data_IF_224374801390
#
_entry.id   IF_224374801390
#
_cell.length_a   1.000
_cell.length_b   1.000
_cell.length_c   1.000
_cell.angle_alpha   90.00
_cell.angle_beta   90.00
_cell.angle_gamma   90.00
#
_symmetry.space_group_name_H-M   'P 1'
#
loop_
_entity.id
_entity.type
_entity.pdbx_description
1 polymer ?
#
# COMPACT_ATOMS: atom_id res chain seq x y z
N UNK A 1 -16.37 35.13 24.19
CA UNK A 1 -15.55 34.45 24.17
C UNK A 1 -15.92 32.82 23.14
N UNK A 2 -15.79 33.00 22.27
CA UNK A 2 -16.30 31.94 21.31
C UNK A 2 -15.51 30.33 21.67
N UNK A 3 -16.05 29.32 21.66
CA UNK A 3 -15.50 28.30 20.82
C UNK A 3 -16.30 26.96 21.12
N UNK A 4 -17.51 26.63 19.99
CA UNK A 4 -17.29 25.97 19.08
C UNK A 4 -17.44 24.51 19.21
N UNK A 5 -18.71 23.68 19.32
CA UNK A 5 -18.68 22.35 18.95
C UNK A 5 -17.64 21.86 18.27
N UNK A 6 -17.04 20.61 19.08
CA UNK A 6 -16.23 19.54 18.33
C UNK A 6 -17.46 18.10 18.04
N UNK A 7 -17.43 18.01 16.55
CA UNK A 7 -18.19 16.90 16.15
C UNK A 7 -17.31 15.30 16.41
N UNK A 8 -17.45 14.96 17.57
CA UNK A 8 -17.07 13.41 18.08
C UNK A 8 -17.91 12.59 17.33
N UNK A 9 -17.53 11.24 16.63
CA UNK A 9 -17.92 10.04 16.37
C UNK A 9 -18.71 9.42 17.58
N UNK A 10 -20.49 10.18 18.02
CA UNK A 10 -20.75 9.42 19.38
C UNK A 10 -20.39 7.65 19.83
N UNK A 11 -20.34 6.60 18.70
CA UNK A 11 -20.10 5.05 18.66
C UNK A 11 -19.39 4.49 19.42
N UNK A 12 -19.97 3.82 20.20
CA UNK A 12 -19.28 3.21 21.45
C UNK A 12 -18.32 1.31 20.12
N UNK A 13 -17.64 1.07 20.43
CA UNK A 13 -16.74 -0.17 19.96
C UNK A 13 -17.41 -1.10 20.16
N UNK A 14 -17.96 -2.19 18.79
CA UNK A 14 -18.85 -2.95 18.85
C UNK A 14 -18.53 -4.18 18.61
N UNK A 15 -19.22 -5.32 19.48
CA UNK A 15 -18.78 -6.40 19.40
C UNK A 15 -17.47 -6.95 18.66
N UNK A 16 -18.11 -6.70 16.82
CA UNK A 16 -16.99 -7.34 15.98
C UNK A 16 -15.78 -6.70 15.94
N UNK A 17 -15.34 -5.49 16.33
CA UNK A 17 -14.58 -4.28 16.31
C UNK A 17 -13.48 -4.95 17.75
N UNK A 18 -14.66 -5.34 18.97
CA UNK A 18 -13.81 -6.11 20.05
C UNK A 18 -13.42 -7.88 19.42
N UNK A 19 -14.19 -8.57 18.93
CA UNK A 19 -13.74 -9.65 17.82
C UNK A 19 -12.42 -9.79 17.23
N UNK A 20 -12.55 -8.70 16.61
CA UNK A 20 -10.95 -8.81 15.89
C UNK A 20 -10.01 -8.57 16.43
N UNK A 21 -9.43 -7.91 17.43
CA UNK A 21 -8.72 -8.01 18.63
C UNK A 21 -8.44 -9.73 18.93
N UNK A 22 -9.72 -10.92 18.86
CA UNK A 22 -9.35 -12.25 19.21
C UNK A 22 -9.10 -12.61 17.99
N UNK A 23 -9.08 -11.82 17.06
CA UNK A 23 -9.21 -12.44 15.38
C UNK A 23 -7.99 -14.16 15.42
N UNK A 24 -8.52 -15.27 15.60
CA UNK A 24 -7.63 -16.71 15.91
C UNK A 24 -8.39 -17.53 14.38
N UNK A 25 -7.87 -16.93 13.14
CA UNK A 25 -8.51 -17.65 12.10
C UNK A 25 -7.11 -18.49 12.14
N UNK A 26 -7.38 -19.47 11.83
CA UNK A 26 -6.46 -20.95 11.51
C UNK A 26 -7.17 -21.45 10.59
N UNK A 27 -6.17 -21.02 9.11
CA UNK A 27 -6.72 -21.69 8.00
C UNK A 27 -6.70 -23.12 8.53
N UNK A 28 -7.00 -23.80 7.32
CA UNK A 28 -6.90 -25.40 7.82
C UNK A 28 -5.85 -25.76 6.69
N UNK A 29 -4.85 -26.42 7.44
CA UNK A 29 -3.43 -27.20 6.70
C UNK A 29 -4.09 -27.85 5.62
N UNK A 30 -4.96 -27.80 5.17
CA UNK A 30 -5.43 -28.68 4.03
C UNK A 30 -5.73 -27.74 2.73
N UNK A 31 -6.80 -26.49 3.09
CA UNK A 31 -6.70 -25.38 2.06
C UNK A 31 -5.36 -25.07 1.89
N UNK A 32 -4.53 -24.61 2.79
CA UNK A 32 -3.16 -24.05 2.97
C UNK A 32 -2.15 -24.99 2.04
N UNK A 33 -2.34 -26.58 2.01
CA UNK A 33 -1.54 -27.24 1.15
C UNK A 33 -2.31 -27.26 -0.63
N UNK A 34 -3.63 -27.50 -0.84
CA UNK A 34 -4.00 -27.01 -1.62
C UNK A 34 -3.78 -25.93 -2.47
N UNK A 35 -3.83 -24.92 -1.94
CA UNK A 35 -3.32 -23.34 -2.85
C UNK A 35 -1.83 -23.55 -2.76
N UNK A 36 -1.03 -24.16 -2.23
CA UNK A 36 0.51 -24.05 -2.09
C UNK A 36 0.88 -25.27 -2.79
N UNK A 37 0.05 -26.09 -3.72
CA UNK A 37 -0.02 -26.97 -4.42
C UNK A 37 -0.32 -26.39 -5.70
N UNK A 38 -1.15 -25.97 -6.08
CA UNK A 38 -1.79 -25.21 -7.19
C UNK A 38 -0.98 -23.80 -7.54
N UNK A 39 -0.16 -23.43 -6.91
CA UNK A 39 0.78 -22.44 -6.83
C UNK A 39 2.35 -22.97 -7.14
N UNK A 40 2.34 -24.17 -7.13
CA UNK A 40 3.39 -24.77 -7.65
C UNK A 40 4.40 -25.27 -6.59
N UNK A 41 3.95 -24.79 -4.99
CA UNK A 41 5.18 -24.90 -3.96
C UNK A 41 5.25 -26.75 -3.50
N UNK A 42 4.24 -27.20 -3.64
CA UNK A 42 5.01 -28.71 -4.02
C UNK A 42 5.59 -29.05 -4.66
N UNK A 43 6.32 -28.33 -5.60
CA UNK A 43 7.49 -28.80 -6.29
C UNK A 43 8.88 -28.43 -5.80
N UNK A 44 8.93 -27.89 -4.88
CA UNK A 44 10.38 -27.08 -4.04
C UNK A 44 10.18 -27.89 -2.65
N UNK A 45 11.33 -28.09 -2.12
CA UNK A 45 11.78 -28.11 -0.67
C UNK A 45 11.91 -27.18 -0.34
N UNK A 46 11.17 -27.10 1.33
CA UNK A 46 11.05 -25.94 2.34
C UNK A 46 12.15 -25.31 2.62
N UNK A 47 13.46 -26.53 2.84
CA UNK A 47 14.67 -26.11 3.24
C UNK A 47 15.69 -26.75 2.40
N UNK A 48 16.85 -25.79 2.12
CA UNK A 48 17.91 -26.15 1.21
C UNK A 48 19.15 -25.83 1.81
N UNK A 49 19.92 -26.55 2.09
CA UNK A 49 21.03 -26.59 3.26
C UNK A 49 21.20 -25.85 4.54
N UNK A 50 19.94 -26.59 5.19
CA UNK A 50 19.65 -26.02 6.63
C UNK A 50 18.90 -24.51 6.36
N UNK A 51 18.56 -24.04 5.12
CA UNK A 51 18.47 -22.74 4.91
C UNK A 51 16.68 -23.08 4.44
N UNK A 52 16.00 -21.51 4.94
CA UNK A 52 14.54 -21.94 4.19
C UNK A 52 14.42 -21.18 2.83
N UNK A 53 13.94 -21.83 1.36
CA UNK A 53 14.23 -21.58 0.59
C UNK A 53 13.11 -20.28 0.28
N UNK A 54 14.03 -19.40 -0.54
CA UNK A 54 13.40 -18.10 -1.01
C UNK A 54 12.87 -18.06 -1.93
N UNK A 55 12.48 -19.16 -2.76
CA UNK A 55 11.62 -19.02 -4.38
C UNK A 55 10.94 -17.70 -4.60
N UNK A 56 11.67 -17.07 -5.02
CA UNK A 56 11.12 -16.13 -5.11
C UNK A 56 10.17 -15.64 -6.68
N UNK A 57 10.18 -16.80 -7.42
CA UNK A 57 9.39 -17.18 -8.42
C UNK A 57 8.17 -17.26 -8.24
N UNK A 58 7.78 -17.74 -7.28
CA UNK A 58 6.38 -18.40 -6.66
C UNK A 58 5.46 -16.62 -6.11
N UNK A 59 4.26 -17.37 -6.04
CA UNK A 59 3.37 -15.90 -5.88
C UNK A 59 3.30 -16.38 -4.18
N UNK A 60 3.06 -15.14 -3.61
CA UNK A 60 2.66 -15.25 -1.98
C UNK A 60 1.68 -15.80 -1.61
N UNK A 61 1.69 -17.51 -1.24
CA UNK A 61 0.10 -17.76 -0.55
C UNK A 61 -0.51 -16.78 0.30
N UNK A 62 0.17 -15.87 1.47
CA UNK A 62 -0.55 -15.29 1.98
C UNK A 62 -1.34 -14.20 1.20
N UNK A 63 -0.91 -13.61 0.17
CA UNK A 63 -1.34 -12.56 -0.84
C UNK A 63 -2.30 -12.92 -1.19
N UNK A 64 -2.79 -14.47 -1.90
CA UNK A 64 -3.55 -15.18 -2.34
C UNK A 64 -5.16 -15.53 -1.36
N UNK A 65 -4.30 -16.21 -0.53
CA UNK A 65 -5.57 -16.18 0.67
C UNK A 65 -6.21 -14.56 1.31
N UNK A 66 -5.55 -14.24 1.63
CA UNK A 66 -5.92 -12.55 1.52
C UNK A 66 -7.03 -11.99 0.23
N UNK A 67 -6.47 -12.05 -0.86
CA UNK A 67 -7.03 -11.89 -1.85
C UNK A 67 -8.81 -13.15 -1.61
N UNK A 68 -8.80 -14.08 -1.57
CA UNK A 68 -9.86 -14.89 -1.69
C UNK A 68 -10.80 -14.45 -0.39
N UNK A 69 -10.45 -13.88 0.59
CA UNK A 69 -10.87 -13.29 1.18
C UNK A 69 -11.90 -12.02 1.06
N UNK A 70 -11.17 -11.37 0.69
CA UNK A 70 -11.58 -10.09 -0.31
C UNK A 70 -12.67 -10.02 -1.23
N UNK A 71 -12.43 -10.72 -2.33
CA UNK A 71 -13.21 -11.54 -3.37
C UNK A 71 -14.82 -11.83 -2.88
N UNK A 72 -14.90 -12.77 -1.44
CA UNK A 72 -15.93 -13.30 -0.44
C UNK A 72 -16.45 -11.90 0.23
N UNK A 73 -16.06 -11.16 0.56
CA UNK A 73 -16.47 -9.88 1.52
C UNK A 73 -17.65 -9.30 1.47
N UNK A 74 -18.66 -9.37 -0.28
CA UNK A 74 -19.02 -8.76 -0.16
C UNK A 74 -20.36 -9.45 -0.16
N UNK A 75 -19.99 -10.82 0.36
CA UNK A 75 -21.44 -11.88 0.34
C UNK A 75 -21.49 -11.67 1.37
N UNK A 76 -21.08 -11.87 2.07
CA UNK A 76 -21.25 -11.95 3.77
C UNK A 76 -21.32 -10.23 4.26
N UNK A 77 -21.66 -9.19 3.56
CA UNK A 77 -22.46 -8.09 3.89
C UNK A 77 -23.33 -8.19 3.60
N UNK A 78 -24.71 -7.78 4.96
CA UNK A 78 -26.13 -7.87 4.44
C UNK A 78 -26.37 -6.80 3.16
N UNK A 79 -25.73 -5.39 3.46
CA UNK A 79 -25.74 -4.61 2.24
C UNK A 79 -24.28 -3.87 1.71
N UNK A 80 -23.68 -4.62 0.72
CA UNK A 80 -22.14 -4.34 0.60
C UNK A 80 -22.15 -2.90 -0.11
N UNK A 81 -21.14 -2.16 0.06
CA UNK A 81 -20.98 -0.89 -0.44
C UNK A 81 -20.35 -1.11 -2.55
N UNK A 82 -20.97 0.26 -3.30
CA UNK A 82 -20.26 -0.10 -4.37
C UNK A 82 -18.81 -0.47 -4.66
N UNK A 83 -18.35 -0.11 -3.73
CA UNK A 83 -16.68 0.15 -3.59
C UNK A 83 -16.43 -1.18 -2.79
N UNK A 84 -16.67 -1.91 -2.01
CA UNK A 84 -16.66 -3.32 -1.83
C UNK A 84 -16.79 -4.38 -2.80
N UNK A 85 -17.85 -3.90 -3.72
CA UNK A 85 -18.34 -4.48 -4.99
C UNK A 85 -17.04 -4.81 -5.80
N UNK A 86 -17.30 -3.47 -5.55
CA UNK A 86 -15.83 -3.14 -7.11
C UNK A 86 -14.66 -3.34 -6.52
N UNK A 87 -13.82 -3.87 -5.23
CA UNK A 87 -12.71 -4.08 -4.84
C UNK A 87 -13.11 -6.04 -4.81
N UNK A 88 -14.21 -6.10 -4.65
CA UNK A 88 -14.32 -7.73 -4.61
C UNK A 88 -14.05 -8.25 -6.49
N UNK A 89 -14.71 -7.40 -7.30
CA UNK A 89 -14.51 -7.77 -8.79
C UNK A 89 -12.99 -7.80 -9.38
N UNK A 90 -12.23 -6.90 -8.37
CA UNK A 90 -10.68 -6.35 -8.93
C UNK A 90 -10.42 -7.80 -8.66
N UNK A 91 -10.46 -8.29 -6.98
CA UNK A 91 -9.52 -9.54 -5.98
C UNK A 91 -10.43 -10.67 -6.92
N UNK A 92 -11.40 -10.83 -7.47
CA UNK A 92 -11.55 -11.79 -8.24
C UNK A 92 -11.01 -12.40 -9.71
N UNK A 93 -10.52 -10.59 -10.11
CA UNK A 93 -9.64 -10.70 -11.64
C UNK A 93 -8.57 -11.30 -11.40
N UNK A 94 -7.84 -10.70 -10.37
CA UNK A 94 -6.32 -10.96 -9.98
C UNK A 94 -5.95 -12.15 -9.47
N UNK A 95 -7.42 -13.10 -8.68
CA UNK A 95 -6.89 -14.46 -8.31
C UNK A 95 -7.69 -15.27 -9.82
N UNK A 96 -7.98 -14.95 -10.69
CA UNK A 96 -7.91 -15.67 -11.97
C UNK A 96 -6.75 -15.77 -12.70
N UNK A 97 -6.11 -14.92 -12.95
CA UNK A 97 -4.66 -13.90 -13.71
C UNK A 97 -3.60 -15.00 -12.88
N UNK A 98 -3.73 -14.98 -11.28
CA UNK A 98 -2.92 -15.83 -10.57
C UNK A 98 -2.93 -16.90 -10.75
N UNK A 99 -4.04 -17.23 -11.08
CA UNK A 99 -4.55 -19.08 -11.21
C UNK A 99 -4.02 -19.67 -12.44
N UNK A 100 -4.21 -18.77 -13.14
CA UNK A 100 -3.82 -18.65 -15.15
C UNK A 100 -2.16 -18.46 -15.18
N UNK A 101 -1.14 -18.45 -13.97
CA UNK A 101 -0.25 -17.92 -14.29
C UNK A 101 0.42 -16.34 -15.17
N UNK A 102 -0.57 -15.78 -15.26
CA UNK A 102 -0.73 -14.78 -16.06
C UNK A 102 0.18 -13.58 -14.95
N UNK A 103 1.42 -13.64 -14.63
CA UNK A 103 2.36 -12.62 -14.21
C UNK A 103 3.97 -13.14 -14.32
N UNK A 104 4.47 -11.98 -14.08
CA UNK A 104 5.94 -12.02 -14.44
C UNK A 104 6.69 -12.24 -12.80
N UNK A 105 8.00 -13.21 -13.26
CA UNK A 105 8.73 -12.62 -11.74
C UNK A 105 9.58 -11.42 -11.81
N UNK A 106 10.02 -11.33 -10.43
CA UNK A 106 10.92 -10.41 -10.34
C UNK A 106 12.39 -10.10 -11.40
N UNK A 107 12.94 -11.35 -11.93
CA UNK A 107 13.56 -11.45 -12.39
C UNK A 107 13.46 -11.13 -14.46
N UNK A 108 12.29 -11.70 -14.80
CA UNK A 108 11.95 -11.25 -15.99
C UNK A 108 11.36 -9.66 -16.00
N UNK A 109 10.80 -8.92 -14.90
CA UNK A 109 10.43 -7.65 -15.05
C UNK A 109 12.10 -6.78 -14.98
N UNK A 110 13.10 -7.21 -14.25
CA UNK A 110 14.09 -6.32 -14.56
C UNK A 110 15.02 -6.62 -15.39
N UNK A 111 14.58 -7.73 -16.46
CA UNK A 111 15.20 -7.90 -17.53
C UNK A 111 14.58 -7.10 -18.83
N UNK A 112 12.88 -6.78 -18.97
CA UNK A 112 12.35 -6.21 -19.46
C UNK A 112 12.67 -4.37 -19.15
N UNK A 113 12.94 -4.22 -18.07
CA UNK A 113 13.11 -2.66 -17.34
C UNK A 113 14.52 -2.00 -18.15
N UNK A 114 14.42 -1.09 -18.38
CA UNK A 114 15.10 -0.40 -19.04
C UNK A 114 15.88 0.43 -18.21
N UNK A 115 17.65 0.81 -18.08
CA UNK A 115 18.50 0.98 -17.44
C UNK A 115 18.06 2.14 -16.51
N UNK A 116 16.90 1.76 -16.06
CA UNK A 116 16.28 3.07 -14.41
C UNK A 116 16.20 2.35 -13.11
N UNK A 117 16.54 3.17 -11.69
CA UNK A 117 16.44 2.63 -10.65
C UNK A 117 14.80 2.73 -10.58
N UNK A 118 14.49 1.71 -10.66
CA UNK A 118 12.80 1.35 -10.79
C UNK A 118 12.29 0.36 -8.72
N UNK A 119 11.69 1.20 -7.93
CA UNK A 119 11.76 0.59 -7.08
C UNK A 119 9.91 0.30 -6.69
N UNK A 120 9.81 -1.01 -6.50
CA UNK A 120 8.42 -1.58 -5.90
C UNK A 120 7.88 -0.86 -3.98
N UNK A 121 7.00 -0.82 -3.97
CA UNK A 121 6.33 -0.59 -2.35
C UNK A 121 5.13 -1.52 -2.21
N UNK A 122 5.65 -2.88 -1.48
CA UNK A 122 4.52 -3.58 -0.98
C UNK A 122 3.39 -2.85 0.13
N UNK A 123 2.49 -2.07 -0.30
CA UNK A 123 1.74 -1.61 0.05
C UNK A 123 0.44 -2.71 1.00
N UNK A 124 0.47 -2.87 2.20
CA UNK A 124 -0.43 -2.89 2.85
C UNK A 124 -2.32 -2.47 3.02
N UNK A 125 -3.31 -3.17 3.58
CA UNK A 125 -4.32 -2.67 3.33
C UNK A 125 -4.37 -1.36 4.00
N UNK A 126 -5.69 -0.66 3.29
CA UNK A 126 -5.53 0.93 3.60
C UNK A 126 -5.90 0.80 5.29
N UNK A 127 -5.10 1.61 5.95
CA UNK A 127 -5.61 2.31 7.12
C UNK A 127 -5.06 3.67 7.65
N UNK A 128 -5.63 3.81 8.29
CA UNK A 128 -5.67 5.99 8.72
C UNK A 128 -4.40 6.02 9.59
N UNK A 129 -3.57 7.57 9.88
CA UNK A 129 -2.63 7.38 9.89
C UNK A 129 -2.41 9.03 10.51
N UNK A 130 -2.13 8.68 11.81
CA UNK A 130 -1.41 10.08 12.65
C UNK A 130 -2.93 10.28 13.06
N UNK A 131 -3.61 11.81 13.43
CA UNK A 131 -4.20 12.54 13.50
C UNK A 131 -6.00 11.96 12.93
N UNK A 132 -5.67 11.26 11.84
CA UNK A 132 -7.09 10.38 11.09
C UNK A 132 -6.91 9.28 11.86
N UNK A 133 -6.64 8.98 12.66
CA UNK A 133 -6.75 7.13 13.41
C UNK A 133 -7.65 8.37 14.81
N UNK A 134 -7.28 8.86 15.44
CA UNK A 134 -7.40 9.87 16.55
C UNK A 134 -9.18 10.32 16.62
N UNK A 135 -9.65 10.63 15.25
CA UNK A 135 -10.63 10.86 15.21
C UNK A 135 -11.96 10.10 14.77
N UNK A 136 -11.39 8.75 14.93
CA UNK A 136 -12.33 7.76 14.59
C UNK A 136 -12.00 6.49 15.60
N UNK A 137 -11.10 7.14 16.13
CA UNK A 137 -11.56 5.95 17.32
C UNK A 137 -12.81 6.07 17.80
N UNK A 138 -13.24 4.85 18.82
CA UNK A 138 -14.40 4.76 19.62
C UNK A 138 -13.57 5.54 21.04
N UNK A 139 -14.42 5.95 21.98
CA UNK A 139 -14.24 6.86 23.54
C UNK A 139 -13.17 5.55 23.99
N UNK A 140 -13.43 4.51 23.98
CA UNK A 140 -12.44 3.13 24.72
C UNK A 140 -11.66 2.39 24.07
N UNK A 141 -11.20 2.65 22.76
CA UNK A 141 -10.50 2.46 21.97
C UNK A 141 -9.24 1.89 22.43
N UNK A 142 -8.50 2.74 23.23
CA UNK A 142 -7.23 2.59 23.78
C UNK A 142 -7.07 1.39 24.89
N UNK A 143 -8.32 1.16 25.71
CA UNK A 143 -8.45 -0.48 26.01
C UNK A 143 -8.52 -1.33 25.54
N UNK A 144 -8.36 -1.24 24.20
CA UNK A 144 -8.09 -2.60 23.36
C UNK A 144 -6.79 -3.09 22.96
N UNK A 145 -5.60 -2.19 23.29
CA UNK A 145 -4.20 -2.28 23.17
C UNK A 145 -3.66 -3.03 24.08
N UNK A 146 -2.87 -4.16 23.84
CA UNK A 146 -2.87 -5.08 24.31
C UNK A 146 -1.29 -5.03 25.37
N UNK A 147 -1.88 -5.59 26.56
CA UNK A 147 -0.35 -5.06 27.53
C UNK A 147 0.98 -5.56 27.26
N UNK A 148 0.98 -6.29 26.17
CA UNK A 148 2.26 -6.86 25.44
C UNK A 148 2.54 -6.14 24.70
N UNK A 149 1.83 -5.11 23.72
CA UNK A 149 2.41 -4.60 22.21
C UNK A 149 3.83 -4.13 22.45
N UNK A 150 4.38 -4.74 21.89
CA UNK A 150 5.73 -4.08 21.21
C UNK A 150 5.59 -2.96 20.16
N UNK A 151 6.12 -1.80 20.72
CA UNK A 151 6.06 -0.27 20.10
C UNK A 151 6.72 -0.97 18.92
N UNK A 152 6.23 -0.70 17.65
CA UNK A 152 7.06 -0.63 16.43
C UNK A 152 7.86 0.77 16.34
N UNK A 153 8.57 1.09 16.55
CA UNK A 153 9.44 2.67 15.88
C UNK A 153 8.91 3.03 14.60
N UNK A 154 7.76 3.35 14.53
CA UNK A 154 7.08 4.09 13.88
C UNK A 154 7.56 5.76 14.05
N UNK A 155 8.50 6.21 13.30
CA UNK A 155 9.77 7.22 13.45
C UNK A 155 8.69 8.37 13.84
N UNK A 156 10.01 9.79 14.11
CA UNK A 156 8.82 10.46 15.26
C UNK A 156 7.81 11.67 14.54
N UNK A 157 7.12 10.77 13.16
CA UNK A 157 5.57 11.57 12.48
C UNK A 157 4.39 10.96 13.52
N UNK A 158 4.50 9.69 14.16
CA UNK A 158 3.06 9.40 14.90
C UNK A 158 3.19 8.23 16.02
N UNK A 159 2.53 8.20 16.61
CA UNK A 159 2.67 7.85 18.07
C UNK A 159 2.37 5.99 18.04
N UNK A 160 2.92 5.08 18.74
CA UNK A 160 2.72 3.56 18.72
C UNK A 160 1.64 3.04 18.63
N UNK A 161 0.89 4.27 19.44
CA UNK A 161 -0.60 3.27 19.96
C UNK A 161 -1.29 3.75 19.19
N UNK A 162 -1.43 4.73 18.20
CA UNK A 162 -2.38 5.35 17.49
C UNK A 162 -2.05 4.20 16.15
N UNK A 163 -0.69 3.95 15.54
CA UNK A 163 -0.49 3.13 14.65
C UNK A 163 -1.13 1.45 14.85
N UNK A 164 -0.96 1.28 16.13
CA UNK A 164 -1.30 0.01 16.44
C UNK A 164 -3.23 0.02 16.46
N UNK A 165 -3.85 1.28 16.52
CA UNK A 165 -5.12 1.18 16.53
C UNK A 165 -5.64 1.64 15.11
N UNK A 166 -4.83 2.40 14.47
CA UNK A 166 -5.04 2.81 12.93
C UNK A 166 -4.85 1.07 11.82
N UNK A 167 -4.27 0.33 12.62
CA UNK A 167 -3.95 -0.95 11.65
C UNK A 167 -5.63 -1.80 12.02
N UNK A 168 -5.90 -1.77 13.39
CA UNK A 168 -6.58 -2.69 13.56
C UNK A 168 -7.97 -2.61 14.37
N UNK A 169 -7.89 -1.17 14.47
CA UNK A 169 -9.62 -0.87 14.84
C UNK A 169 -10.36 0.25 13.63
N UNK A 170 -9.29 1.07 12.97
CA UNK A 170 -10.28 1.51 12.22
C UNK A 170 -10.17 1.31 10.70
N UNK A 171 -11.59 1.14 10.07
CA UNK A 171 -11.86 1.04 8.64
C UNK A 171 -11.25 2.32 7.80
N UNK A 172 -10.60 2.39 6.41
CA UNK A 172 -10.08 3.22 5.98
C UNK A 172 -9.91 2.77 4.44
N UNK A 173 -11.03 2.05 4.36
CA UNK A 173 -11.31 0.93 2.36
C UNK A 173 -11.94 2.35 2.05
N UNK A 174 -13.29 3.15 2.72
CA UNK A 174 -13.85 3.81 2.33
C UNK A 174 -13.84 5.21 2.29
N UNK A 175 -13.10 6.11 1.74
CA UNK A 175 -12.81 6.99 1.77
C UNK A 175 -14.20 8.21 1.86
N UNK A 176 -14.77 7.61 1.08
CA UNK A 176 -16.61 8.79 0.58
C UNK A 176 -17.33 8.87 1.85
N UNK A 177 -16.95 7.64 2.89
CA UNK A 177 -17.32 7.38 4.81
C UNK A 177 -16.56 8.34 5.56
N UNK A 178 -15.12 9.16 4.96
CA UNK A 178 -14.09 9.76 5.92
C UNK A 178 -14.95 10.97 5.71
N UNK A 179 -14.99 11.72 6.78
CA UNK A 179 -14.79 13.41 6.98
C UNK A 179 -13.25 13.68 6.59
N UNK A 180 -12.80 14.43 6.22
CA UNK A 180 -11.59 14.48 5.22
C UNK A 180 -10.81 15.43 5.30
N UNK A 181 -12.09 16.65 6.04
CA UNK A 181 -11.52 18.20 6.25
C UNK A 181 -11.26 18.34 7.61
N UNK A 182 -10.17 19.30 7.90
CA UNK A 182 -9.74 18.69 8.83
C UNK A 182 -9.35 20.86 9.41
N UNK A 183 -10.09 21.44 10.32
CA UNK A 183 -9.44 22.53 10.84
C UNK A 183 -8.50 23.08 11.55
N UNK A 184 -7.98 21.83 12.67
CA UNK A 184 -7.05 21.87 13.74
C UNK A 184 -5.86 21.05 13.15
N UNK A 185 -6.00 20.96 12.23
CA UNK A 185 -4.48 19.69 11.74
C UNK A 185 -3.80 20.99 11.19
N UNK A 186 -2.32 20.60 11.82
CA UNK A 186 -1.05 21.77 11.32
C UNK A 186 -0.86 21.51 9.74
N UNK A 187 -1.52 22.28 8.87
CA UNK A 187 -1.18 21.75 7.70
C UNK A 187 0.17 21.69 6.93
N UNK A 188 1.21 22.47 8.01
CA UNK A 188 2.57 22.69 7.59
C UNK A 188 3.20 21.34 8.24
N UNK A 189 3.00 20.56 9.19
CA UNK A 189 3.15 19.53 9.57
C UNK A 189 3.68 18.05 9.20
N UNK A 190 4.18 17.62 9.00
CA UNK A 190 4.26 16.79 7.38
C UNK A 190 3.87 15.20 7.60
N UNK A 191 3.88 15.08 9.17
CA UNK A 191 2.84 14.56 9.62
C UNK A 191 2.08 14.04 9.52
N UNK A 192 1.02 15.47 8.84
CA UNK A 192 -0.86 15.44 9.13
C UNK A 192 -1.09 15.59 7.74
N UNK A 193 0.06 15.46 6.66
CA UNK A 193 -0.02 15.71 5.14
C UNK A 193 -0.98 14.68 4.80
N UNK A 194 -0.98 13.28 5.35
CA UNK A 194 -1.94 12.22 4.74
C UNK A 194 -2.50 11.64 5.82
N UNK A 195 -3.87 11.35 5.05
CA UNK A 195 -4.95 10.81 6.05
C UNK A 195 -4.57 9.07 5.86
N UNK A 196 -4.13 8.26 4.95
CA UNK A 196 -4.11 6.86 5.43
C UNK A 196 -2.71 6.61 4.55
N UNK A 197 -2.52 4.90 5.19
CA UNK A 197 -1.43 4.59 4.37
C UNK A 197 -2.14 3.45 4.07
N UNK A 198 -1.20 2.38 3.22
CA UNK A 198 -1.98 1.15 2.07
C UNK A 198 -2.79 1.59 1.13
N UNK A 199 -3.34 1.05 0.33
CA UNK A 199 -3.68 0.53 -0.58
C UNK A 199 -5.30 -0.22 -0.84
N UNK A 200 -6.08 0.61 -1.45
CA UNK A 200 -7.18 -0.37 -1.73
C UNK A 200 -7.41 -0.67 -3.15
N UNK A 201 -8.04 -1.92 -3.62
CA UNK A 201 -7.53 -2.53 -4.59
C UNK A 201 -8.81 -1.52 -5.93
N UNK A 202 -9.76 -0.62 -5.55
CA UNK A 202 -10.09 0.53 -5.99
C UNK A 202 -9.80 1.72 -5.90
N UNK A 203 -8.60 1.74 -5.20
CA UNK A 203 -7.94 3.25 -5.26
C UNK A 203 -7.81 4.02 -6.82
N UNK A 204 -7.83 5.12 -6.68
CA UNK A 204 -7.07 5.74 -7.91
C UNK A 204 -5.74 6.18 -7.81
N UNK A 205 -5.40 6.46 -9.18
CA UNK A 205 -3.55 7.03 -8.92
C UNK A 205 -3.50 7.94 -8.14
N UNK A 206 -3.79 9.28 -7.47
CA UNK A 206 -4.07 10.48 -6.85
C UNK A 206 -4.48 10.00 -5.45
N UNK A 207 -4.77 8.93 -5.40
CA UNK A 207 -5.02 8.55 -3.64
C UNK A 207 -3.83 7.83 -3.56
N UNK A 208 -3.06 6.82 -4.30
CA UNK A 208 -2.21 5.53 -4.15
C UNK A 208 -1.20 6.49 -3.98
N UNK A 209 -0.77 7.72 -4.93
CA UNK A 209 -0.05 8.57 -4.49
C UNK A 209 0.55 9.05 -3.42
N UNK A 210 -0.95 9.36 -2.61
CA UNK A 210 -0.85 10.17 -1.27
C UNK A 210 -0.84 9.50 -0.56
N UNK A 211 -0.96 7.99 -0.55
CA UNK A 211 -0.43 6.76 0.32
C UNK A 211 1.14 6.76 0.14
N UNK A 212 1.43 6.23 -1.07
CA UNK A 212 2.25 6.21 -1.62
C UNK A 212 4.01 6.50 -1.35
N UNK A 213 3.34 8.03 -1.19
CA UNK A 213 4.64 9.18 -0.91
C UNK A 213 5.05 8.87 0.59
N UNK A 214 5.13 8.30 0.82
CA UNK A 214 6.00 8.23 2.57
C UNK A 214 7.35 8.41 3.06
N UNK A 215 7.59 7.86 3.78
CA UNK A 215 9.50 7.80 4.00
C UNK A 215 9.92 6.48 3.57
N UNK A 216 10.87 6.39 2.86
CA UNK A 216 11.40 4.82 1.86
C UNK A 216 12.40 4.83 2.42
N UNK A 217 12.98 3.98 2.42
CA UNK A 217 14.85 3.76 2.64
C UNK A 217 14.82 3.42 0.98
N UNK A 218 14.78 4.40 0.11
CA UNK A 218 15.05 3.97 -1.39
C UNK A 218 16.56 5.39 -1.09
N UNK A 219 16.58 5.29 -2.59
CA UNK A 219 17.96 5.97 -3.14
C UNK A 219 17.97 7.26 -3.91
N UNK A 220 18.34 8.03 -3.87
CA UNK A 220 18.09 9.24 -4.36
C UNK A 220 17.94 9.35 -6.10
N UNK A 221 18.84 8.20 -6.81
CA UNK A 221 18.51 8.09 -7.94
C UNK A 221 17.62 7.25 -8.61
N UNK A 222 16.32 7.25 -7.49
CA UNK A 222 14.90 6.23 -8.09
C UNK A 222 14.05 7.32 -8.72
N UNK A 223 14.26 7.09 -9.50
CA UNK A 223 13.71 7.81 -11.31
C UNK A 223 11.62 7.14 -10.79
N UNK A 224 11.45 5.77 -10.78
CA UNK A 224 10.20 5.47 -10.43
C UNK A 224 9.73 4.87 -9.28
N UNK A 225 8.87 4.60 -9.19
CA UNK A 225 8.34 4.24 -7.89
C UNK A 225 6.68 3.27 -8.26
N UNK A 226 6.53 2.21 -8.05
CA UNK A 226 5.46 0.85 -7.97
C UNK A 226 4.72 0.94 -7.39
N UNK A 227 3.81 1.42 -6.27
CA UNK A 227 2.54 1.17 -5.48
C UNK A 227 2.34 -0.19 -6.17
N UNK A 228 2.60 -1.47 -4.88
CA UNK A 228 1.68 -2.94 -5.18
C UNK A 228 0.78 -3.10 -4.31
N UNK A 229 -0.13 -3.89 -4.24
CA UNK A 229 -0.83 -4.59 -3.43
C UNK A 229 -1.04 -6.18 -4.18
N UNK A 230 -0.26 -6.87 -3.18
CA UNK A 230 -0.77 -8.58 -3.69
C UNK A 230 0.29 -9.12 -4.81
N UNK A 231 0.70 -8.10 -5.39
CA UNK A 231 1.96 -8.25 -5.98
C UNK A 231 1.27 -7.10 -7.55
N UNK A 232 -0.01 -6.96 -7.46
CA UNK A 232 -0.47 -6.41 -8.63
C UNK A 232 0.35 -4.66 -8.65
N UNK A 233 0.28 -4.00 -9.38
CA UNK A 233 0.87 -3.18 -9.64
C UNK A 233 -0.19 -1.76 -10.99
N UNK A 234 -1.02 -1.40 -9.87
CA UNK A 234 -2.11 -0.59 -10.93
C UNK A 234 -1.30 0.66 -11.87
N UNK A 235 -0.27 1.16 -10.90
CA UNK A 235 0.07 2.39 -11.30
C UNK A 235 1.77 3.15 -11.42
N UNK A 236 2.29 3.39 -12.44
CA UNK A 236 3.74 3.25 -12.30
C UNK A 236 3.77 5.40 -12.20
N UNK A 237 4.53 5.88 -11.41
CA UNK A 237 4.91 6.74 -11.11
C UNK A 237 6.39 7.62 -11.47
N UNK A 238 6.74 8.52 -12.00
CA UNK A 238 7.86 9.23 -12.21
C UNK A 238 8.42 10.39 -11.45
N UNK A 239 8.88 10.02 -10.20
CA UNK A 239 9.56 11.36 -9.36
C UNK A 239 10.40 11.94 -10.05
N UNK A 240 9.38 13.52 -9.65
CA UNK A 240 10.73 14.49 -10.38
C UNK A 240 11.94 14.98 -9.78
N UNK A 241 12.79 15.22 -10.89
CA UNK A 241 14.32 15.67 -10.56
C UNK A 241 15.18 16.06 -9.35
N UNK A 242 14.01 16.80 -8.91
CA UNK A 242 14.08 17.77 -7.30
C UNK A 242 13.43 16.74 -6.48
N UNK A 243 12.45 15.76 -6.57
CA UNK A 243 10.82 15.22 -5.99
C UNK A 243 11.28 14.63 -4.97
N UNK A 244 12.48 14.50 -4.34
CA UNK A 244 12.73 13.37 -3.15
C UNK A 244 13.33 14.43 -2.26
N UNK A 245 12.25 14.40 -1.05
CA UNK A 245 13.03 15.42 -0.09
C UNK A 245 13.79 14.24 1.28
N UNK A 246 14.71 14.47 1.99
CA UNK A 246 15.48 13.61 2.54
C UNK A 246 14.66 13.95 3.97
N UNK A 247 14.68 12.99 5.08
CA UNK A 247 14.27 12.86 6.54
C UNK A 247 15.27 12.42 6.99
N UNK A 248 15.66 12.79 7.99
CA UNK A 248 17.23 12.47 8.90
C UNK A 248 15.87 11.48 10.12
N UNK A 249 16.38 10.92 10.47
CA UNK A 249 15.91 9.84 11.67
C UNK A 249 16.87 9.86 12.75
N UNK A 250 16.81 9.81 14.05
CA UNK A 250 18.11 9.92 14.85
C UNK A 250 17.79 8.27 15.02
N UNK A 251 19.52 7.99 14.90
CA UNK A 251 19.81 6.97 15.40
C UNK A 251 19.64 5.76 13.55
N UNK A 252 19.25 6.13 12.88
CA UNK A 252 18.73 5.29 11.48
C UNK A 252 19.09 5.44 10.46
N UNK A 253 19.55 4.78 9.17
CA UNK A 253 19.25 5.29 7.79
C UNK A 253 18.62 6.21 7.53
N UNK A 254 19.11 7.16 6.39
CA UNK A 254 18.15 8.62 6.03
C UNK A 254 16.86 7.57 5.19
N UNK A 255 15.72 8.41 5.44
CA UNK A 255 14.27 7.90 4.51
C UNK A 255 14.34 9.36 3.56
N UNK A 256 13.68 8.96 2.26
CA UNK A 256 13.39 10.05 1.37
C UNK A 256 11.72 9.66 1.12
N UNK A 257 10.77 11.36 0.99
CA UNK A 257 9.71 11.20 0.90
C UNK A 257 9.65 12.14 -0.92
N UNK A 258 8.76 11.42 -1.40
CA UNK A 258 8.25 11.76 -3.16
C UNK A 258 7.34 13.07 -2.59
N UNK A 259 7.65 14.20 -2.83
CA UNK A 259 7.29 15.65 -3.01
C UNK A 259 6.48 15.77 -4.16
N UNK A 260 7.07 15.41 -5.13
CA UNK A 260 6.49 16.18 -6.45
C UNK A 260 6.99 14.78 -7.20
N UNK A 261 6.27 14.42 -8.31
CA UNK A 261 6.17 13.84 -9.06
C UNK A 261 4.93 13.63 -10.25
N UNK A 262 4.71 12.33 -10.73
CA UNK A 262 3.84 11.99 -12.16
C UNK A 262 3.30 11.07 -12.16
N UNK A 263 1.95 10.36 -12.82
CA UNK A 263 1.59 9.58 -12.72
C UNK A 263 1.38 9.54 -14.46
N UNK A 264 1.92 7.92 -14.88
CA UNK A 264 2.12 7.91 -16.77
C UNK A 264 0.76 7.17 -16.88
N UNK A 265 0.48 7.96 -17.47
CA UNK A 265 -1.06 7.18 -18.20
C UNK A 265 -0.71 6.97 -19.27
N UNK A 266 -0.40 5.62 -19.96
CA UNK A 266 0.31 4.54 -20.69
C UNK A 266 -0.68 4.70 -21.78
N UNK A 267 -1.93 4.66 -21.54
CA UNK A 267 -3.35 4.23 -22.34
C UNK A 267 -3.81 5.53 -23.16
N UNK A 268 -3.26 6.90 -22.18
CA UNK A 268 -3.05 8.10 -23.07
C UNK A 268 -1.96 8.73 -22.99
N UNK A 269 -1.53 7.80 -23.48
CA UNK A 269 0.46 8.73 -23.41
C UNK A 269 0.22 10.16 -22.78
N UNK A 270 -0.07 10.62 -21.68
CA UNK A 270 -0.11 11.53 -20.93
C UNK A 270 0.70 11.36 -19.36
N UNK A 271 1.33 12.46 -19.49
CA UNK A 271 1.94 12.79 -17.61
C UNK A 271 0.70 13.29 -16.85
N UNK A 272 0.53 13.44 -15.98
CA UNK A 272 -0.46 13.46 -14.76
C UNK A 272 0.35 13.67 -13.81
N UNK A 273 0.32 15.63 -13.50
CA UNK A 273 1.16 16.33 -12.65
C UNK A 273 0.83 15.97 -11.32
N UNK A 274 1.27 15.45 -10.14
CA UNK A 274 1.18 15.46 -9.03
C UNK A 274 1.19 16.30 -8.02
N UNK A 275 0.81 17.73 -7.88
CA UNK A 275 0.99 18.45 -6.91
C UNK A 275 1.43 18.79 -5.81
N UNK A 276 1.15 19.45 -4.83
CA UNK A 276 0.94 19.80 -3.45
C UNK A 276 -0.44 18.81 -2.95
N UNK A 277 0.08 18.55 -1.49
CA UNK A 277 -1.07 17.76 -1.11
C UNK A 277 -2.04 18.66 -0.61
N UNK A 278 -3.54 18.37 -0.99
CA UNK A 278 -4.60 18.98 -1.00
C UNK A 278 -5.25 18.78 0.65
N UNK A 279 -5.04 19.91 1.91
CA UNK A 279 -6.22 19.53 3.14
C UNK A 279 -7.29 19.09 3.03
N UNK A 280 -8.19 19.83 1.80
CA UNK A 280 -9.56 19.87 1.52
C UNK A 280 -10.28 18.38 0.57
N UNK A 281 -9.59 17.52 0.29
CA UNK A 281 -9.30 16.54 -0.49
C UNK A 281 -8.75 15.42 -0.03
N UNK A 282 -8.78 15.22 1.38
CA UNK A 282 -8.00 14.30 2.08
C UNK A 282 -6.56 13.72 1.66
N UNK A 283 -5.85 15.06 1.58
CA UNK A 283 -4.30 14.79 1.12
C UNK A 283 -3.85 14.53 -0.08
N UNK A 284 -4.85 14.39 -1.06
CA UNK A 284 -4.84 14.28 -2.19
C UNK A 284 -3.80 15.22 -3.03
N UNK A 285 -3.19 14.54 -4.23
CA UNK A 285 -2.56 15.61 -5.04
C UNK A 285 -3.62 16.69 -5.54
N UNK A 286 -3.08 17.52 -5.58
CA UNK A 286 -3.48 18.61 -6.91
C UNK A 286 -3.12 18.35 -8.46
N UNK A 287 -4.10 17.77 -9.10
CA UNK A 287 -3.76 17.02 -10.03
C UNK A 287 -4.03 17.90 -11.23
N UNK A 288 -3.10 17.93 -12.38
CA UNK A 288 -2.90 18.58 -13.69
C UNK A 288 -2.61 17.66 -14.67
N UNK A 289 -2.85 17.93 -15.74
CA UNK A 289 -2.48 17.16 -16.91
C UNK A 289 -1.16 17.96 -17.44
N UNK A 290 0.21 17.56 -17.54
CA UNK A 290 1.25 18.07 -17.55
C UNK A 290 1.66 18.56 -18.74
N UNK A 291 2.16 20.23 -19.36
CA UNK A 291 1.97 20.47 -20.46
C UNK A 291 3.58 19.30 -21.35
N UNK A 292 4.38 18.73 -20.67
CA UNK A 292 5.69 17.82 -21.41
C UNK A 292 4.51 16.52 -21.41
N UNK A 293 5.02 15.76 -22.58
CA UNK A 293 4.77 14.49 -22.80
C UNK A 293 5.15 13.42 -21.81
N UNK A 294 5.02 12.58 -21.62
CA UNK A 294 5.88 10.99 -21.13
C UNK A 294 7.62 10.98 -22.04
N UNK A 295 8.27 10.86 -21.36
CA UNK A 295 9.38 10.66 -22.15
C UNK A 295 9.46 8.88 -22.74
N UNK A 296 10.29 8.30 -24.03
CA UNK A 296 9.78 7.11 -24.28
C UNK A 296 10.58 6.39 -23.10
N UNK A 297 11.30 6.70 -22.13
CA UNK A 297 11.87 5.88 -21.16
C UNK A 297 10.53 5.52 -20.20
N UNK A 298 9.71 7.02 -19.96
CA UNK A 298 8.25 6.74 -19.03
C UNK A 298 7.13 5.51 -19.90
N UNK A 299 7.76 5.52 -21.05
CA UNK A 299 6.53 4.81 -21.64
C UNK A 299 6.97 3.32 -21.57
N UNK A 300 8.35 2.87 -22.35
CA UNK A 300 8.73 2.00 -21.98
C UNK A 300 8.39 1.20 -20.04
N UNK A 301 9.19 2.11 -19.03
CA UNK A 301 8.60 1.25 -17.81
C UNK A 301 7.27 0.98 -17.61
N UNK A 302 6.54 2.02 -17.49
CA UNK A 302 5.39 2.06 -17.23
C UNK A 302 4.39 0.70 -18.29
N UNK A 303 4.60 0.70 -19.47
CA UNK A 303 4.55 -0.80 -19.97
C UNK A 303 4.37 -1.81 -19.86
N UNK A 304 5.78 -2.35 -19.05
CA UNK A 304 6.24 -2.88 -18.55
C UNK A 304 5.36 -3.50 -16.86
N UNK A 305 5.13 -2.21 -16.26
CA UNK A 305 4.28 -2.25 -15.06
C UNK A 305 3.19 -2.08 -14.77
N UNK A 306 2.31 -1.28 -15.56
CA UNK A 306 1.06 -0.56 -15.31
C UNK A 306 0.34 -2.43 -15.73
N UNK A 307 -0.39 -1.97 -14.60
CA UNK A 307 -1.90 -3.10 -14.64
C UNK A 307 -1.20 -4.54 -14.38
N UNK A 308 0.46 -4.67 -14.16
CA UNK A 308 0.91 -6.12 -14.20
C UNK A 308 0.69 -6.94 -12.44
N UNK A 309 0.74 -7.87 -12.67
CA UNK A 309 1.02 -8.74 -11.66
C UNK A 309 2.30 -9.44 -11.54
N UNK A 310 3.40 -9.22 -10.44
CA UNK A 310 4.66 -9.38 -9.97
C UNK A 310 4.60 -10.84 -8.89
N UNK A 311 5.20 -12.14 -9.37
CA UNK A 311 5.71 -12.71 -8.18
C UNK A 311 6.63 -12.36 -7.18
N UNK A 312 6.66 -11.85 -6.40
CA UNK A 312 7.41 -11.15 -4.86
C UNK A 312 7.97 -12.50 -4.50
N UNK A 313 7.77 -13.49 -4.28
CA UNK A 313 8.15 -14.55 -3.46
C UNK A 313 7.81 -14.52 -1.83
N UNK A 314 8.19 -15.32 -0.83
CA UNK A 314 7.46 -15.49 -0.14
C UNK A 314 7.64 -14.45 0.63
N UNK A 315 6.74 -14.13 1.88
CA UNK A 315 6.54 -12.93 2.49
C UNK A 315 7.62 -12.28 2.83
N UNK A 316 8.50 -11.03 2.82
CA UNK A 316 9.43 -10.48 3.23
C UNK A 316 9.16 -9.19 4.18
N UNK A 317 10.03 -9.07 4.93
CA UNK A 317 10.50 -7.94 5.90
C UNK A 317 10.06 -6.39 5.51
N UNK A 318 10.77 -6.51 4.19
CA UNK A 318 11.54 -5.46 3.92
C UNK A 318 9.92 -4.82 2.25
N UNK A 319 9.38 -3.95 2.99
CA UNK A 319 8.23 -3.25 1.66
C UNK A 319 8.44 -2.46 0.79
N UNK A 320 10.04 -2.28 0.38
CA UNK A 320 10.71 -1.88 -0.60
C UNK A 320 11.47 -2.92 -1.17
N UNK A 321 11.06 -3.21 -2.48
CA UNK A 321 11.48 -4.13 -3.48
C UNK A 321 12.28 -3.03 -4.49
N UNK A 322 13.71 -3.50 -5.20
CA UNK A 322 14.47 -3.17 -6.11
C UNK A 322 13.66 -3.94 -7.28
N UNK A 323 13.02 -2.90 -8.47
CA UNK A 323 12.58 -4.15 -9.65
C UNK A 323 14.15 -4.07 -10.85
N UNK A 324 14.38 -2.56 -10.50
CA UNK A 324 15.81 -2.38 -11.64
C UNK A 324 17.44 -1.59 -10.92
N UNK A 325 18.10 -1.61 -10.75
CA UNK A 325 19.07 0.00 -10.41
C UNK A 325 19.73 0.06 -11.41
N UNK A 326 19.89 1.72 -11.56
CA UNK A 326 20.84 1.46 -13.16
C UNK A 326 22.19 1.33 -12.94
N UNK A 327 22.64 1.28 -14.05
CA UNK A 327 24.23 0.27 -13.93
C UNK A 327 24.54 -0.87 -13.13
N UNK A 328 23.64 -1.79 -12.46
CA UNK A 328 23.79 -2.67 -12.12
C UNK A 328 22.32 -3.96 -12.18
N UNK A 329 23.40 -4.94 -12.37
CA UNK A 329 22.34 -6.20 -12.44
C UNK A 329 22.11 -6.74 -11.37
N UNK A 330 20.80 -7.06 -10.72
CA UNK A 330 19.92 -7.57 -9.50
C UNK A 330 20.51 -9.07 -9.60
N UNK A 331 20.05 -9.84 -10.37
CA UNK A 331 20.04 -11.58 -10.62
C UNK A 331 21.34 -12.26 -11.10
#
# INVERSE_FOLDING_TARGET
MEDSTSLRPTRALNAAELAGTHNRVSISPDIVRTLAHELGYSKHPAFVDGQRNTLPHLYDLSDVLELMLRAKLPELCAIPSPDQQLESQIADNLLQRIFAHDFTTRSEVHDLLPSETVVLFKMGPPRLWGYAVRQRLAADAEQAIPASYHQDPTGPHTDPQEAWLGAHVTDASDLTSLDTKVSDVPVDEDRYQRLRLGMSLVDGYDQVWSSARGHWRVSTDTRYIVPSRYGWCPYVYRVADDGWRRDEFDGSRDRYMATRGYFIDVKRQRLMELGAPNPDNAWRPKVRVSEQPPTDRDLEVASVLSDSLIALGAPQRNPVIRLRQRGRNLF
#
